data_IF_415732612236
#
_entry.id   IF_415732612236
#
_cell.length_a   1.000
_cell.length_b   1.000
_cell.length_c   1.000
_cell.angle_alpha   90.00
_cell.angle_beta   90.00
_cell.angle_gamma   90.00
#
_symmetry.space_group_name_H-M   'P 1'
#
loop_
_entity.id
_entity.type
_entity.pdbx_description
1 polymer ?
#
# COMPACT_ATOMS: atom_id res chain seq x y z
N UNK A 1 8.53 11.17 39.27
CA UNK A 1 9.33 11.14 37.95
C UNK A 1 10.27 9.90 37.58
N UNK A 2 9.98 9.83 36.57
CA UNK A 2 9.93 8.13 36.54
C UNK A 2 11.62 8.64 35.54
N UNK A 3 12.72 7.86 35.51
CA UNK A 3 13.83 7.67 34.42
C UNK A 3 12.99 7.89 32.87
N UNK A 4 14.05 7.45 32.19
CA UNK A 4 14.05 7.73 30.57
C UNK A 4 13.68 6.22 30.22
N UNK A 5 13.05 6.07 28.89
CA UNK A 5 12.64 4.81 28.14
C UNK A 5 14.03 4.12 28.72
N UNK A 6 14.39 2.43 29.02
CA UNK A 6 15.66 1.76 29.38
C UNK A 6 16.04 1.17 27.84
N UNK A 7 15.08 1.24 26.54
CA UNK A 7 15.24 0.84 25.81
C UNK A 7 14.63 1.53 24.35
N UNK A 8 14.93 3.06 23.78
CA UNK A 8 14.06 3.30 22.84
C UNK A 8 14.26 3.18 21.63
N UNK A 9 13.13 3.14 21.48
CA UNK A 9 12.36 2.25 19.70
C UNK A 9 11.34 2.88 19.25
N UNK A 10 11.56 2.94 18.03
CA UNK A 10 10.67 3.49 16.95
C UNK A 10 8.98 3.57 17.14
N UNK A 11 8.41 4.31 17.00
CA UNK A 11 7.06 5.10 17.31
C UNK A 11 6.27 3.75 16.41
N UNK A 12 7.24 4.05 15.14
CA UNK A 12 6.23 2.65 14.13
C UNK A 12 6.02 1.34 14.83
N UNK A 13 6.72 0.89 15.68
CA UNK A 13 6.64 -0.51 16.54
C UNK A 13 5.20 -0.73 17.37
N UNK A 14 5.35 0.40 18.45
CA UNK A 14 4.41 0.84 18.92
C UNK A 14 2.88 0.53 17.70
N UNK A 15 2.93 1.52 17.33
CA UNK A 15 1.50 1.35 16.21
C UNK A 15 1.48 0.51 15.31
N UNK A 16 2.31 -0.62 15.26
CA UNK A 16 2.23 -1.96 14.39
C UNK A 16 1.75 -2.72 15.54
N UNK A 17 2.29 -2.67 16.94
CA UNK A 17 1.42 -3.64 17.51
C UNK A 17 0.42 -3.57 18.36
N UNK A 18 0.31 -2.17 18.28
CA UNK A 18 -1.52 -2.25 18.75
C UNK A 18 -2.17 -2.01 17.66
N UNK A 19 -2.09 -2.02 16.14
CA UNK A 19 -2.28 -2.51 14.95
C UNK A 19 -2.71 -4.01 14.90
N UNK A 20 -2.14 -4.65 15.54
CA UNK A 20 -2.27 -6.06 15.32
C UNK A 20 -3.48 -6.31 16.77
N UNK A 21 -3.49 -5.96 17.26
CA UNK A 21 -3.93 -6.23 18.38
C UNK A 21 -5.56 -5.63 17.96
N UNK A 22 -5.98 -4.46 17.44
CA UNK A 22 -6.99 -3.93 16.82
C UNK A 22 -7.59 -3.14 17.96
N UNK A 23 -6.75 -2.51 18.93
CA UNK A 23 -6.98 -1.67 20.16
C UNK A 23 -7.57 -0.24 19.42
N UNK A 24 -8.55 0.53 19.49
CA UNK A 24 -8.95 1.77 19.03
C UNK A 24 -8.19 2.76 20.36
N UNK A 25 -7.14 3.50 20.50
CA UNK A 25 -6.55 4.26 20.72
C UNK A 25 -6.05 5.63 20.53
N UNK A 26 -5.82 6.67 20.89
CA UNK A 26 -5.34 8.02 20.52
C UNK A 26 -3.99 8.00 21.59
N UNK A 27 -3.50 9.05 21.43
CA UNK A 27 -2.31 9.43 22.34
C UNK A 27 -1.83 11.24 22.25
N UNK A 28 -1.09 12.21 23.05
CA UNK A 28 0.19 12.77 22.56
C UNK A 28 0.79 12.68 23.59
N UNK A 29 1.93 13.19 22.82
CA UNK A 29 3.39 12.97 23.32
C UNK A 29 3.54 14.85 24.02
N UNK A 30 3.95 15.12 24.80
CA UNK A 30 4.54 16.74 25.21
C UNK A 30 6.29 16.21 25.56
N UNK A 31 7.06 17.44 24.35
CA UNK A 31 8.48 17.47 24.65
C UNK A 31 8.76 18.64 25.07
N UNK A 32 8.98 18.64 27.01
CA UNK A 32 9.00 20.35 27.53
C UNK A 32 10.61 20.62 27.45
N UNK A 33 10.87 21.67 27.12
CA UNK A 33 12.15 22.29 28.08
C UNK A 33 12.58 22.52 29.18
N UNK A 34 13.57 22.29 30.09
CA UNK A 34 13.30 21.99 31.48
C UNK A 34 13.99 21.39 32.35
N UNK A 35 14.35 20.06 31.85
CA UNK A 35 15.12 18.96 32.42
C UNK A 35 16.03 19.65 33.71
N UNK A 36 16.49 20.30 32.57
CA UNK A 36 17.75 20.48 34.26
C UNK A 36 17.91 20.97 35.58
N UNK A 37 16.68 22.02 35.68
CA UNK A 37 16.19 22.76 37.01
C UNK A 37 15.49 21.79 37.73
N UNK A 38 14.86 21.33 36.80
CA UNK A 38 14.17 20.23 37.99
C UNK A 38 14.90 18.80 38.26
N UNK A 39 16.17 18.53 37.69
CA UNK A 39 16.57 17.17 37.62
C UNK A 39 17.94 18.13 39.03
N UNK A 40 18.32 18.95 38.82
CA UNK A 40 19.17 19.33 40.18
C UNK A 40 18.77 19.14 41.42
N UNK A 41 17.33 20.00 41.65
CA UNK A 41 16.14 19.86 42.79
C UNK A 41 16.55 18.59 43.25
N UNK A 42 15.92 17.45 42.65
CA UNK A 42 15.34 16.00 42.59
C UNK A 42 17.04 15.09 42.89
N UNK A 43 18.23 15.49 42.05
CA UNK A 43 19.11 14.81 42.21
C UNK A 43 19.87 15.32 43.54
N UNK A 44 19.98 16.64 44.33
CA UNK A 44 20.03 16.77 45.95
C UNK A 44 19.35 15.88 46.59
N UNK A 45 18.00 15.85 46.61
CA UNK A 45 16.95 14.87 47.36
C UNK A 45 17.14 13.51 47.09
N UNK A 46 17.48 13.00 45.73
CA UNK A 46 17.81 12.18 46.01
C UNK A 46 19.12 11.32 46.17
N UNK A 47 20.03 12.27 46.23
CA UNK A 47 21.76 12.02 47.29
C UNK A 47 21.28 11.99 48.55
N UNK A 48 20.23 12.62 48.77
CA UNK A 48 19.77 12.70 50.11
C UNK A 48 19.16 11.35 50.84
N UNK A 49 18.55 11.07 50.05
CA UNK A 49 17.25 10.08 50.36
C UNK A 49 18.44 8.55 49.96
N UNK A 50 19.26 8.07 48.98
CA UNK A 50 20.20 7.01 48.66
C UNK A 50 20.84 6.99 49.89
N UNK A 51 20.91 7.63 51.10
CA UNK A 51 21.87 7.12 51.96
C UNK A 51 20.92 6.50 53.03
N UNK A 52 19.31 6.09 52.54
CA UNK A 52 18.18 5.23 53.23
C UNK A 52 18.38 3.39 52.39
N UNK A 53 18.84 2.53 53.11
CA UNK A 53 18.81 1.28 52.17
C UNK A 53 17.70 0.47 51.51
N UNK A 54 17.63 0.81 50.09
CA UNK A 54 16.72 0.22 49.05
C UNK A 54 16.46 1.12 47.87
N UNK A 55 17.42 2.28 47.86
CA UNK A 55 16.80 3.27 46.87
C UNK A 55 18.59 3.23 45.93
N UNK A 56 18.93 1.72 45.85
CA UNK A 56 20.28 1.86 44.99
C UNK A 56 20.38 2.04 43.27
N UNK A 57 18.92 1.12 42.71
CA UNK A 57 18.84 1.50 41.33
C UNK A 57 18.52 2.59 40.76
N UNK A 58 17.56 3.97 41.79
CA UNK A 58 17.86 5.15 41.25
C UNK A 58 19.29 5.67 41.16
N UNK A 59 19.95 5.81 42.66
CA UNK A 59 21.40 6.66 42.19
C UNK A 59 22.16 5.59 41.16
N UNK A 60 21.73 4.18 40.74
CA UNK A 60 22.48 4.00 39.26
C UNK A 60 22.63 4.46 38.05
N UNK A 61 21.05 4.71 37.81
CA UNK A 61 20.43 5.63 37.20
C UNK A 61 20.68 7.17 36.83
N UNK A 62 21.01 8.08 37.77
CA UNK A 62 21.03 9.43 37.85
C UNK A 62 22.81 9.12 37.85
N UNK A 63 23.84 8.42 38.07
CA UNK A 63 25.32 8.15 37.68
C UNK A 63 25.43 8.24 36.15
N UNK A 64 24.00 7.57 35.48
CA UNK A 64 24.41 6.52 34.32
C UNK A 64 23.52 8.18 33.26
N UNK A 65 22.74 8.69 33.70
CA UNK A 65 22.80 10.55 33.44
C UNK A 65 23.62 11.24 33.56
N UNK A 66 24.37 11.38 34.80
CA UNK A 66 25.70 12.38 34.68
C UNK A 66 26.65 11.51 33.93
N UNK A 67 26.91 10.23 33.50
CA UNK A 67 27.93 9.88 32.67
C UNK A 67 27.63 10.54 31.32
N UNK A 68 26.34 10.13 30.82
CA UNK A 68 26.07 10.42 29.46
C UNK A 68 25.95 12.26 28.98
N UNK A 69 25.31 13.15 30.54
CA UNK A 69 25.73 14.67 30.31
C UNK A 69 26.99 15.30 30.08
N UNK A 70 27.83 14.51 31.01
CA UNK A 70 29.28 14.89 30.86
C UNK A 70 30.16 13.87 30.02
N UNK A 71 29.84 13.26 29.55
CA UNK A 71 30.80 12.33 28.23
C UNK A 71 29.97 12.53 26.42
N UNK A 72 28.70 12.66 26.56
CA UNK A 72 28.13 13.40 24.98
C UNK A 72 26.96 14.69 25.00
N UNK A 73 27.79 15.70 25.79
CA UNK A 73 26.75 16.81 25.85
C UNK A 73 25.12 16.80 25.51
N UNK A 74 24.77 15.45 26.16
CA UNK A 74 23.57 15.40 25.80
C UNK A 74 22.16 16.56 26.44
N UNK A 75 21.57 17.38 25.74
CA UNK A 75 20.31 17.90 26.39
C UNK A 75 19.30 16.98 26.84
N UNK A 76 19.08 17.21 28.65
CA UNK A 76 17.87 16.67 28.74
C UNK A 76 16.47 16.74 28.84
N UNK A 77 15.76 16.53 28.48
CA UNK A 77 13.95 16.60 27.66
C UNK A 77 13.33 16.01 28.83
N UNK A 78 11.99 16.83 29.49
CA UNK A 78 11.12 16.16 30.09
C UNK A 78 10.28 15.69 28.75
N UNK A 79 9.78 13.99 28.10
CA UNK A 79 8.55 13.55 27.50
C UNK A 79 7.73 13.16 28.67
N UNK A 80 6.54 13.35 28.03
CA UNK A 80 5.45 12.91 28.69
C UNK A 80 4.24 12.12 28.20
N UNK A 81 3.34 11.46 27.87
CA UNK A 81 2.43 10.34 26.47
C UNK A 81 1.58 10.19 27.70
N UNK A 82 0.23 10.72 27.59
CA UNK A 82 -1.08 10.90 27.78
C UNK A 82 -1.55 9.45 26.76
N UNK A 83 -2.09 8.91 26.87
CA UNK A 83 -3.00 7.46 26.09
C UNK A 83 -4.08 7.25 26.74
N UNK A 84 -5.33 7.00 25.46
CA UNK A 84 -6.58 7.23 25.74
C UNK A 84 -6.92 5.65 24.91
N UNK A 85 -8.32 4.61 25.39
CA UNK A 85 -8.61 4.03 24.40
C UNK A 85 -10.07 4.09 24.98
N UNK A 86 -11.24 3.34 24.42
CA UNK A 86 -12.29 3.37 24.01
C UNK A 86 -13.23 2.68 23.98
N UNK A 87 -14.71 2.03 24.48
CA UNK A 87 -15.31 0.76 24.39
C UNK A 87 -17.30 1.24 24.45
N UNK A 88 -17.77 0.75 23.43
CA UNK A 88 -19.08 1.00 23.23
C UNK A 88 -19.67 1.25 24.51
N UNK A 89 -20.98 2.06 25.18
CA UNK A 89 -21.26 2.06 26.13
C UNK A 89 -22.12 0.66 27.12
N UNK A 90 -21.90 0.13 28.15
CA UNK A 90 -21.88 -0.91 28.47
C UNK A 90 -21.21 -2.30 28.20
N UNK A 91 -20.00 -1.95 27.59
CA UNK A 91 -19.22 -2.58 27.50
C UNK A 91 -17.88 -2.90 28.48
N UNK A 92 -18.29 -2.82 29.42
CA UNK A 92 -16.83 -2.50 30.81
C UNK A 92 -15.59 -3.27 31.02
N UNK A 93 -16.24 -4.95 30.67
CA UNK A 93 -15.73 -5.49 30.60
C UNK A 93 -14.72 -5.23 29.19
N UNK A 94 -14.84 -5.16 28.12
CA UNK A 94 -14.05 -5.04 26.82
C UNK A 94 -13.49 -3.21 27.33
N UNK A 95 -13.60 -2.64 28.11
CA UNK A 95 -12.94 -1.17 28.41
C UNK A 95 -11.75 -1.81 28.84
N UNK A 96 -12.23 -2.72 29.80
CA UNK A 96 -10.87 -3.22 30.90
C UNK A 96 -9.77 -3.87 30.73
N UNK A 97 -9.91 -4.85 29.36
CA UNK A 97 -9.21 -5.51 28.55
C UNK A 97 -8.36 -4.36 27.75
N UNK A 98 -9.04 -3.68 27.20
CA UNK A 98 -8.49 -3.08 26.01
C UNK A 98 -7.72 -2.17 26.64
N UNK A 99 -7.64 -1.24 28.05
CA UNK A 99 -7.27 -0.66 28.65
C UNK A 99 -5.52 -1.31 29.15
N UNK A 100 -5.88 -2.75 29.48
CA UNK A 100 -4.96 -3.84 29.96
C UNK A 100 -4.09 -3.80 28.92
N UNK A 101 -4.44 -3.99 27.71
CA UNK A 101 -3.71 -4.70 26.52
C UNK A 101 -2.73 -3.48 25.86
N UNK A 102 -3.47 -2.08 26.03
CA UNK A 102 -2.34 -0.63 25.62
C UNK A 102 -1.41 -0.31 26.51
N UNK A 103 -1.66 -0.79 28.20
CA UNK A 103 -0.73 -0.51 29.03
C UNK A 103 0.76 -1.39 28.82
N UNK A 104 0.23 -2.52 28.39
CA UNK A 104 1.19 -3.93 28.14
C UNK A 104 2.00 -3.61 26.88
N UNK A 105 1.56 -3.07 26.20
CA UNK A 105 2.18 -2.54 24.67
C UNK A 105 2.86 -1.57 24.76
N UNK A 106 2.73 -0.31 25.48
CA UNK A 106 3.48 0.62 26.11
C UNK A 106 4.74 0.01 26.68
N UNK A 107 4.54 -0.45 27.55
CA UNK A 107 5.34 -0.93 29.01
C UNK A 107 6.33 -1.91 27.65
N UNK A 108 5.88 -2.48 27.17
CA UNK A 108 6.97 -3.91 26.19
C UNK A 108 7.79 -2.80 24.78
N UNK A 109 7.22 -1.92 24.84
CA UNK A 109 7.86 -0.72 23.36
C UNK A 109 9.47 -0.18 23.84
N UNK A 110 9.41 0.27 24.86
CA UNK A 110 10.51 0.39 25.99
C UNK A 110 11.51 0.72 27.32
N UNK A 111 9.99 -0.52 27.70
CA UNK A 111 10.28 -0.64 29.29
C UNK A 111 9.65 1.00 30.17
N UNK A 112 9.08 1.61 29.24
CA UNK A 112 8.26 3.11 29.96
C UNK A 112 7.52 2.17 30.76
N UNK A 113 7.18 3.14 32.25
CA UNK A 113 6.43 3.09 33.07
C UNK A 113 4.96 3.42 32.77
N UNK A 114 4.26 3.15 32.89
CA UNK A 114 2.31 3.15 32.41
C UNK A 114 2.02 3.31 33.83
N UNK A 115 1.07 4.72 34.36
CA UNK A 115 0.15 4.47 35.27
C UNK A 115 -1.62 4.65 34.90
N UNK A 116 -2.19 3.88 35.61
CA UNK A 116 -3.57 3.69 35.44
C UNK A 116 -4.29 5.00 35.58
N UNK A 117 -3.79 5.36 36.97
CA UNK A 117 -4.53 6.48 37.82
C UNK A 117 -4.09 7.79 37.14
N UNK A 118 -5.07 8.56 36.52
CA UNK A 118 -4.92 9.51 36.21
C UNK A 118 -5.70 10.77 36.91
N UNK A 119 -5.94 10.35 38.37
CA UNK A 119 -6.35 11.95 39.10
C UNK A 119 -7.98 12.16 38.51
N UNK A 120 -7.43 13.22 37.73
CA UNK A 120 -9.01 13.50 36.92
C UNK A 120 -8.79 12.86 35.65
N UNK A 121 -10.12 11.87 35.61
CA UNK A 121 -10.20 10.99 34.34
C UNK A 121 -10.36 12.38 32.95
N UNK A 122 -11.28 13.08 33.03
CA UNK A 122 -11.60 14.42 32.01
C UNK A 122 -10.36 14.81 31.37
N UNK A 123 -9.18 15.37 32.66
CA UNK A 123 -8.27 16.22 32.23
C UNK A 123 -7.39 14.80 31.09
N UNK A 124 -6.70 13.43 31.75
CA UNK A 124 -6.63 12.76 31.26
C UNK A 124 -7.01 12.05 29.67
N UNK A 125 -8.52 12.20 29.38
CA UNK A 125 -8.67 12.21 28.23
C UNK A 125 -8.91 13.03 27.66
N UNK A 126 -8.84 14.72 27.77
CA UNK A 126 -8.33 16.03 27.29
C UNK A 126 -7.16 15.87 26.38
N UNK A 127 -5.70 15.63 27.71
CA UNK A 127 -4.73 15.21 27.15
C UNK A 127 -3.95 14.37 26.31
N UNK A 128 -5.16 13.55 26.10
CA UNK A 128 -4.86 12.28 25.07
C UNK A 128 -4.91 12.83 23.40
N UNK A 129 -5.63 13.97 23.27
CA UNK A 129 -5.91 14.75 22.27
C UNK A 129 -4.54 15.63 21.61
N UNK A 130 -3.84 15.47 21.03
CA UNK A 130 -2.79 16.36 20.42
C UNK A 130 -3.30 17.79 20.50
N UNK A 131 -2.47 18.61 20.88
CA UNK A 131 -3.26 19.96 20.42
C UNK A 131 -4.44 20.46 21.29
N UNK A 132 -5.12 19.85 22.09
CA UNK A 132 -6.27 20.42 22.47
C UNK A 132 -5.77 20.51 24.08
N UNK A 133 -4.64 20.10 24.89
CA UNK A 133 -4.30 20.55 26.24
C UNK A 133 -3.23 20.58 25.91
N UNK A 134 -2.18 21.45 26.96
CA UNK A 134 -1.13 22.05 26.32
C UNK A 134 -0.32 21.25 28.27
N UNK A 135 -1.34 21.34 28.98
CA UNK A 135 -1.22 19.90 30.07
C UNK A 135 -1.14 18.53 29.67
N UNK A 136 -0.38 17.37 30.62
CA UNK A 136 -0.48 16.72 31.03
C UNK A 136 -0.47 15.71 32.33
N UNK A 137 -1.31 14.90 32.57
CA UNK A 137 -1.60 14.25 33.77
C UNK A 137 -0.21 13.16 33.75
N UNK A 138 0.22 12.95 33.12
CA UNK A 138 1.13 11.89 33.08
C UNK A 138 2.32 12.20 33.46
N UNK A 139 2.95 10.65 34.65
CA UNK A 139 4.48 11.91 35.30
C UNK A 139 5.41 11.85 33.85
N UNK A 140 6.29 13.00 34.18
CA UNK A 140 7.17 13.20 33.55
C UNK A 140 8.37 12.54 33.76
N UNK A 141 8.61 11.62 32.16
CA UNK A 141 9.60 11.09 32.25
C UNK A 141 10.95 12.11 31.81
N UNK A 142 12.18 11.72 32.39
CA UNK A 142 13.83 12.19 31.64
C UNK A 142 14.40 11.37 30.90
N UNK A 143 14.09 12.00 29.62
CA UNK A 143 14.87 11.36 28.61
C UNK A 143 16.20 12.28 27.70
N UNK A 144 17.35 11.49 27.25
CA UNK A 144 18.13 12.68 26.82
C UNK A 144 17.46 12.79 25.15
N UNK A 145 17.55 13.95 24.61
CA UNK A 145 16.82 14.49 23.68
C UNK A 145 16.80 13.82 22.38
N UNK A 146 18.02 12.76 21.78
CA UNK A 146 17.99 11.86 20.48
C UNK A 146 16.94 10.75 20.95
N UNK A 147 16.93 10.41 22.04
CA UNK A 147 16.17 9.15 22.58
C UNK A 147 14.54 9.75 22.44
N UNK A 148 14.11 10.49 23.44
CA UNK A 148 13.17 11.05 23.07
C UNK A 148 12.66 11.58 21.87
N UNK A 149 13.46 11.95 20.50
CA UNK A 149 13.46 12.29 19.35
C UNK A 149 13.15 10.74 18.45
N UNK A 150 13.61 9.80 18.84
CA UNK A 150 13.54 8.39 18.13
C UNK A 150 12.21 7.49 18.46
N UNK A 151 11.70 8.12 19.71
CA UNK A 151 10.10 7.87 20.03
C UNK A 151 9.29 8.10 20.16
N UNK A 152 9.12 9.39 19.17
CA UNK A 152 8.23 10.27 19.17
C UNK A 152 7.41 10.00 17.40
N UNK A 153 6.50 10.14 17.27
CA UNK A 153 5.46 9.97 16.19
C UNK A 153 5.98 10.68 14.89
N UNK A 154 7.17 11.01 14.60
CA UNK A 154 7.55 11.65 13.27
C UNK A 154 6.90 10.88 11.67
N UNK A 155 7.47 9.94 12.09
CA UNK A 155 7.16 9.10 10.10
C UNK A 155 5.88 8.60 10.04
N UNK A 156 4.88 8.97 10.62
CA UNK A 156 3.70 8.50 10.30
C UNK A 156 3.17 8.87 8.75
N UNK A 157 3.08 8.39 7.96
CA UNK A 157 2.97 7.98 6.51
C UNK A 157 1.47 8.73 6.55
N UNK A 158 0.87 9.68 5.92
CA UNK A 158 -0.67 9.95 5.76
C UNK A 158 -1.14 9.48 3.70
N UNK A 159 -1.85 8.89 3.98
CA UNK A 159 -2.48 8.88 2.47
C UNK A 159 -2.49 9.95 1.45
N UNK A 160 -1.84 9.96 0.20
CA UNK A 160 -2.04 11.04 -0.56
C UNK A 160 -3.64 11.21 -0.94
N UNK A 161 -3.90 9.96 -1.01
CA UNK A 161 -5.41 9.77 -1.52
C UNK A 161 -6.63 10.83 -0.35
N UNK A 162 -7.67 11.25 -0.33
CA UNK A 162 -8.19 12.05 0.70
C UNK A 162 -9.50 10.59 0.55
N UNK A 163 -9.59 10.28 -0.68
CA UNK A 163 -10.98 9.47 -0.84
C UNK A 163 -10.57 8.50 -2.07
N UNK A 164 -10.96 6.81 -2.29
CA UNK A 164 -10.45 6.39 -2.96
C UNK A 164 -11.18 4.56 -3.04
N UNK A 165 -11.54 4.62 -3.78
CA UNK A 165 -12.78 3.35 -3.96
C UNK A 165 -12.51 2.33 -3.29
N UNK A 166 -10.88 2.09 -2.72
CA UNK A 166 -10.85 1.23 -2.41
C UNK A 166 -9.85 1.29 -0.60
N UNK A 167 -10.17 0.46 0.15
CA UNK A 167 -9.79 1.19 1.63
C UNK A 167 -8.92 -0.09 2.15
N UNK A 168 -7.68 0.13 2.12
CA UNK A 168 -6.59 -0.88 2.69
C UNK A 168 -6.43 -0.50 4.16
N UNK A 169 -5.42 -1.34 5.06
CA UNK A 169 -5.43 -1.16 6.39
C UNK A 169 -4.11 -1.17 6.22
N UNK A 170 -3.27 -0.24 7.05
CA UNK A 170 -1.82 0.41 7.48
C UNK A 170 -1.26 -0.78 8.24
N UNK A 171 -0.06 -0.91 8.78
CA UNK A 171 0.38 -1.80 9.69
C UNK A 171 -0.13 -1.29 11.19
N UNK A 172 -0.28 0.00 11.66
CA UNK A 172 -0.64 0.48 12.77
C UNK A 172 -2.27 0.58 12.48
N UNK A 173 -2.84 0.05 12.17
CA UNK A 173 -4.27 -0.76 11.79
C UNK A 173 -5.35 0.69 11.39
N UNK A 174 -4.60 1.98 11.36
CA UNK A 174 -5.74 2.81 10.08
C UNK A 174 -5.65 2.59 9.12
N UNK A 175 -7.05 3.38 8.72
CA UNK A 175 -7.32 3.30 7.01
C UNK A 175 -6.75 4.10 5.97
N UNK A 176 -6.46 3.25 5.07
CA UNK A 176 -5.48 4.02 4.05
C UNK A 176 -6.16 4.58 2.34
N UNK A 177 -7.35 5.13 2.27
CA UNK A 177 -7.68 5.39 1.42
C UNK A 177 -6.55 5.03 -0.12
N UNK A 178 -7.23 4.16 -1.03
CA UNK A 178 -6.54 4.25 -2.16
C UNK A 178 -7.71 4.27 -3.60
N UNK A 179 -7.17 5.27 -4.74
CA UNK A 179 -7.72 5.06 -5.77
C UNK A 179 -7.16 4.53 -6.86
N UNK A 180 -7.83 3.66 -7.77
CA UNK A 180 -7.09 2.86 -8.83
C UNK A 180 -6.83 3.61 -9.90
N UNK A 181 -7.79 4.80 -9.86
CA UNK A 181 -7.53 5.97 -10.92
C UNK A 181 -6.47 7.16 -10.82
N UNK A 182 -5.73 7.05 -9.86
CA UNK A 182 -4.66 8.30 -9.45
C UNK A 182 -5.63 9.22 -8.58
N UNK A 183 -6.99 9.58 -8.55
CA UNK A 183 -7.77 10.43 -7.82
C UNK A 183 -7.21 11.82 -8.09
N UNK A 184 -6.82 11.81 -9.26
CA UNK A 184 -6.43 13.01 -10.62
C UNK A 184 -5.05 13.80 -9.62
N UNK A 185 -4.06 12.96 -8.75
CA UNK A 185 -2.60 12.98 -8.38
C UNK A 185 -1.90 12.71 -9.19
N UNK A 186 -2.32 11.57 -9.87
CA UNK A 186 -1.40 11.21 -10.85
C UNK A 186 -1.96 10.55 -12.25
N UNK A 187 -0.75 11.06 -13.29
CA UNK A 187 -1.55 10.46 -14.46
C UNK A 187 -1.25 9.67 -14.94
N UNK A 188 -0.49 8.66 -14.60
CA UNK A 188 -0.45 7.34 -15.22
C UNK A 188 -0.30 6.21 -13.72
N UNK A 189 -0.51 5.12 -13.47
CA UNK A 189 -0.44 4.73 -12.70
C UNK A 189 -0.01 2.74 -13.18
N UNK A 190 1.24 2.69 -12.47
CA UNK A 190 1.46 1.03 -12.92
C UNK A 190 1.72 0.22 -11.81
N UNK A 191 0.79 -0.71 -11.46
CA UNK A 191 0.97 -1.66 -10.23
C UNK A 191 1.46 -2.73 -10.61
N UNK A 192 2.92 -2.89 -9.72
CA UNK A 192 3.19 -4.30 -9.75
C UNK A 192 2.88 -4.98 -8.24
N UNK A 193 2.89 -6.16 -8.57
CA UNK A 193 2.12 -7.37 -7.36
C UNK A 193 2.75 -8.36 -7.77
N UNK A 194 3.42 -8.92 -6.50
CA UNK A 194 4.33 -10.00 -6.55
C UNK A 194 4.10 -10.77 -4.82
N UNK A 195 4.16 -11.98 -5.41
CA UNK A 195 3.84 -12.68 -4.41
C UNK A 195 3.74 -14.45 -4.46
N UNK A 196 4.37 -15.32 -3.86
CA UNK A 196 4.36 -16.45 -4.41
C UNK A 196 2.78 -17.01 -4.61
N UNK A 197 3.01 -18.66 -4.87
CA UNK A 197 2.16 -18.82 -5.36
C UNK A 197 0.66 -18.98 -4.44
N UNK A 198 -0.39 -18.94 -3.92
CA UNK A 198 -1.30 -18.62 -3.05
C UNK A 198 -1.34 -17.70 -2.14
N UNK A 199 -0.43 -16.57 -2.47
CA UNK A 199 -0.03 -15.06 -1.48
C UNK A 199 -1.26 -14.74 -2.05
N UNK A 200 -2.23 -14.78 -2.11
CA UNK A 200 -3.44 -13.15 -2.76
C UNK A 200 -3.19 -12.73 -3.56
N UNK A 201 -2.32 -12.83 -4.89
CA UNK A 201 -2.05 -11.75 -6.08
C UNK A 201 -3.02 -11.55 -6.99
N UNK A 202 -4.08 -12.39 -6.74
CA UNK A 202 -5.15 -12.79 -7.51
C UNK A 202 -6.50 -11.75 -7.24
N UNK A 203 -6.63 -12.15 -6.10
CA UNK A 203 -7.13 -11.55 -5.09
C UNK A 203 -6.94 -10.20 -4.91
N UNK A 204 -6.14 -9.62 -4.84
CA UNK A 204 -5.42 -8.01 -5.13
C UNK A 204 -5.58 -7.45 -6.08
N UNK A 205 -5.71 -7.90 -7.30
CA UNK A 205 -5.70 -7.82 -8.71
C UNK A 205 -7.27 -7.70 -8.94
N UNK A 206 -8.01 -8.42 -8.42
CA UNK A 206 -9.29 -8.18 -8.66
C UNK A 206 -10.15 -7.51 -7.81
N UNK A 207 -9.37 -6.90 -6.52
CA UNK A 207 -9.76 -6.15 -5.37
C UNK A 207 -9.41 -4.84 -6.57
N UNK A 208 -8.35 -4.55 -6.64
CA UNK A 208 -8.06 -3.34 -7.91
C UNK A 208 -9.23 -2.72 -8.94
N UNK A 209 -9.40 -4.55 -10.21
CA UNK A 209 -10.38 -3.72 -11.10
C UNK A 209 -11.39 -3.52 -10.34
N UNK A 210 -12.25 -3.70 -9.24
CA UNK A 210 -13.37 -3.54 -8.89
C UNK A 210 -13.43 -2.46 -8.05
N UNK A 211 -12.17 -1.89 -7.54
CA UNK A 211 -12.20 -1.07 -6.55
C UNK A 211 -12.15 0.08 -8.39
N UNK A 212 -11.70 -0.07 -10.01
CA UNK A 212 -11.21 1.00 -10.90
C UNK A 212 -13.22 0.77 -11.09
N UNK A 213 -13.77 -0.18 -11.22
CA UNK A 213 -15.48 0.00 -11.51
C UNK A 213 -16.31 0.77 -10.54
N UNK A 214 -16.07 0.63 -9.42
CA UNK A 214 -16.20 1.10 -8.34
C UNK A 214 -16.36 2.85 -8.07
N UNK A 215 -14.84 3.60 -8.79
CA UNK A 215 -14.08 4.78 -8.84
C UNK A 215 -15.13 5.64 -8.80
N UNK A 216 -14.81 6.80 -9.31
CA UNK A 216 -15.63 7.92 -10.63
C UNK A 216 -14.99 7.48 -11.86
N UNK A 217 -14.49 6.62 -12.06
CA UNK A 217 -14.06 6.20 -13.46
C UNK A 217 -15.00 5.33 -13.92
N UNK A 218 -16.02 5.14 -13.51
CA UNK A 218 -17.14 4.93 -13.95
C UNK A 218 -18.47 5.20 -14.01
N UNK A 219 -18.75 7.03 -13.55
CA UNK A 219 -19.03 7.82 -13.32
C UNK A 219 -18.93 8.81 -14.23
N UNK A 220 -20.05 8.90 -15.85
CA UNK A 220 -20.15 9.75 -16.91
C UNK A 220 -21.39 10.53 -16.85
N UNK A 221 -21.35 11.77 -17.30
CA UNK A 221 -22.53 12.26 -17.52
C UNK A 221 -23.84 11.74 -17.63
N UNK A 222 -23.87 10.76 -18.30
CA UNK A 222 -24.62 9.80 -18.80
C UNK A 222 -24.97 9.00 -17.71
N UNK A 223 -24.72 8.65 -16.74
CA UNK A 223 -24.70 7.60 -15.82
C UNK A 223 -23.48 6.90 -15.68
N UNK A 224 -23.73 5.29 -14.61
CA UNK A 224 -22.88 4.83 -14.52
C UNK A 224 -22.62 3.44 -15.98
N UNK A 225 -21.08 4.00 -16.13
CA UNK A 225 -20.63 3.20 -17.40
C UNK A 225 -19.44 2.25 -17.34
N UNK A 226 -18.73 1.31 -17.46
CA UNK A 226 -17.79 0.03 -16.99
C UNK A 226 -16.60 0.68 -17.59
N UNK A 227 -15.48 1.22 -16.74
CA UNK A 227 -14.13 1.41 -17.57
C UNK A 227 -13.77 0.10 -18.47
N UNK A 228 -12.36 0.82 -19.36
CA UNK A 228 -12.49 -0.69 -20.01
C UNK A 228 -11.12 -1.24 -19.26
N UNK A 229 -11.62 -2.49 -18.72
CA UNK A 229 -11.01 -3.37 -18.29
C UNK A 229 -10.43 -5.16 -18.91
N UNK A 230 -9.29 -4.87 -19.58
CA UNK A 230 -8.49 -6.08 -20.15
C UNK A 230 -7.47 -6.85 -18.95
N UNK A 231 -8.56 -7.97 -18.87
CA UNK A 231 -7.02 -8.95 -18.18
C UNK A 231 -6.91 -10.35 -18.82
N UNK A 232 -5.60 -10.65 -19.05
CA UNK A 232 -4.80 -11.92 -19.37
C UNK A 232 -4.32 -12.76 -18.23
N UNK A 233 -4.93 -14.03 -18.18
CA UNK A 233 -4.57 -14.83 -16.98
C UNK A 233 -4.27 -16.25 -17.11
N UNK A 234 -3.78 -16.61 -16.23
CA UNK A 234 -3.25 -18.25 -16.56
C UNK A 234 -3.69 -18.91 -15.61
N UNK A 235 -5.07 -19.31 -15.92
CA UNK A 235 -6.29 -19.74 -15.49
C UNK A 235 -7.55 -19.48 -14.91
N UNK A 236 -8.55 -20.10 -14.11
CA UNK A 236 -10.06 -19.24 -14.14
C UNK A 236 -9.84 -17.88 -13.10
N UNK A 237 -8.58 -17.02 -13.07
CA UNK A 237 -8.38 -16.33 -12.39
C UNK A 237 -9.51 -15.21 -12.23
N UNK A 238 -10.12 -14.83 -13.65
CA UNK A 238 -10.94 -13.71 -13.72
C UNK A 238 -12.37 -13.71 -13.87
N UNK A 239 -12.54 -14.84 -13.56
CA UNK A 239 -14.00 -15.62 -14.25
C UNK A 239 -15.18 -14.99 -13.40
N UNK A 240 -15.04 -15.47 -11.81
CA UNK A 240 -15.51 -14.41 -10.96
C UNK A 240 -15.62 -13.31 -10.69
N UNK A 241 -14.59 -12.66 -11.20
CA UNK A 241 -14.29 -10.61 -11.41
C UNK A 241 -15.83 -11.07 -12.11
N UNK A 242 -15.83 -11.19 -13.62
CA UNK A 242 -16.72 -11.01 -14.79
C UNK A 242 -18.43 -11.45 -14.40
N UNK A 243 -18.05 -12.86 -13.69
CA UNK A 243 -19.59 -13.57 -13.57
C UNK A 243 -20.03 -12.00 -12.21
N UNK A 244 -19.68 -11.56 -11.43
CA UNK A 244 -19.91 -10.16 -10.45
C UNK A 244 -20.50 -9.49 -10.82
N UNK A 245 -19.64 -8.88 -12.01
CA UNK A 245 -19.98 -7.69 -12.96
C UNK A 245 -21.25 -7.82 -13.58
N UNK A 246 -21.37 -9.37 -14.48
CA UNK A 246 -22.70 -9.93 -14.98
C UNK A 246 -24.03 -9.52 -14.58
N UNK A 247 -24.26 -10.42 -13.31
CA UNK A 247 -25.03 -10.46 -12.11
C UNK A 247 -25.44 -8.84 -11.84
N UNK A 248 -24.36 -7.78 -11.27
CA UNK A 248 -24.37 -6.35 -11.08
C UNK A 248 -25.14 -5.62 -12.30
N UNK A 249 -24.95 -5.68 -13.57
CA UNK A 249 -25.22 -5.36 -14.67
C UNK A 249 -26.46 -5.64 -15.50
N UNK A 250 -27.19 -6.81 -14.94
CA UNK A 250 -28.53 -7.53 -14.85
C UNK A 250 -28.17 -8.01 -16.83
N UNK A 251 -29.38 -8.87 -16.86
CA UNK A 251 -29.72 -9.08 -18.53
C UNK A 251 -29.32 -8.42 -19.62
N UNK A 252 -29.55 -6.79 -19.55
CA UNK A 252 -29.90 -6.02 -20.35
C UNK A 252 -28.10 -5.79 -20.99
N UNK A 253 -27.40 -5.68 -19.93
CA UNK A 253 -26.43 -5.34 -20.06
C UNK A 253 -24.75 -6.13 -19.99
N UNK A 254 -25.32 -7.45 -19.84
CA UNK A 254 -24.34 -8.61 -19.12
C UNK A 254 -23.47 -8.66 -20.23
N UNK A 255 -23.48 -8.25 -21.69
CA UNK A 255 -22.89 -8.54 -22.54
C UNK A 255 -21.03 -7.57 -22.77
N UNK A 256 -21.19 -6.52 -21.77
CA UNK A 256 -20.04 -5.27 -21.46
C UNK A 256 -19.33 -6.22 -20.93
N UNK A 257 -19.63 -7.25 -20.17
CA UNK A 257 -18.39 -8.04 -19.15
C UNK A 257 -18.31 -9.82 -20.29
N UNK A 258 -17.13 -9.92 -20.26
CA UNK A 258 -16.98 -11.27 -20.90
C UNK A 258 -15.71 -11.84 -20.56
N UNK A 259 -15.79 -12.88 -19.85
CA UNK A 259 -14.71 -14.32 -19.63
C UNK A 259 -14.67 -15.28 -21.35
N UNK A 260 -13.35 -14.87 -21.30
CA UNK A 260 -13.30 -16.08 -22.15
C UNK A 260 -11.91 -16.76 -22.11
N UNK A 261 -12.11 -18.79 -22.05
CA UNK A 261 -11.36 -19.37 -22.00
C UNK A 261 -10.20 -19.51 -23.01
N UNK A 262 -9.22 -19.11 -23.73
CA UNK A 262 -8.62 -19.37 -25.27
C UNK A 262 -8.61 -21.30 -24.81
N UNK A 263 -9.00 -21.46 -26.27
CA UNK A 263 -8.32 -22.83 -26.48
C UNK A 263 -7.91 -23.18 -28.17
N UNK A 264 -7.30 -24.00 -28.01
CA UNK A 264 -6.60 -24.68 -29.27
C UNK A 264 -7.68 -25.08 -30.04
N UNK A 265 -8.70 -24.52 -30.34
CA UNK A 265 -9.44 -25.22 -31.13
C UNK A 265 -9.87 -23.72 -32.00
N UNK A 266 -10.43 -24.30 -33.35
CA UNK A 266 -11.04 -23.34 -33.85
C UNK A 266 -12.45 -22.49 -33.79
N UNK A 267 -12.18 -21.13 -33.80
CA UNK A 267 -12.90 -19.61 -33.07
C UNK A 267 -11.81 -19.25 -32.13
N UNK A 268 -11.09 -19.54 -31.66
CA UNK A 268 -10.30 -18.84 -30.62
C UNK A 268 -8.76 -18.29 -30.98
N UNK A 269 -8.42 -18.41 -32.81
CA UNK A 269 -7.71 -17.92 -33.22
C UNK A 269 -7.71 -16.47 -33.08
N UNK A 270 -6.57 -15.44 -33.06
CA UNK A 270 -5.78 -14.08 -33.60
C UNK A 270 -5.09 -13.78 -33.97
N UNK A 271 -5.42 -13.31 -35.55
CA UNK A 271 -4.50 -12.52 -36.44
C UNK A 271 -4.08 -11.17 -36.04
N UNK A 272 -2.68 -10.82 -35.51
CA UNK A 272 -2.09 -9.87 -34.98
C UNK A 272 -1.82 -9.09 -35.87
N UNK A 273 -2.17 -9.16 -37.33
CA UNK A 273 -1.94 -8.42 -38.65
C UNK A 273 -3.61 -8.01 -38.53
N UNK A 274 -4.80 -7.82 -37.79
CA UNK A 274 -5.81 -7.31 -38.34
C UNK A 274 -5.90 -5.95 -37.83
N UNK A 275 -6.54 -5.33 -38.54
CA UNK A 275 -6.43 -3.28 -38.95
C UNK A 275 -8.15 -3.18 -38.00
N UNK A 276 -7.83 -2.01 -37.40
CA UNK A 276 -8.68 -1.35 -36.89
C UNK A 276 -9.72 -0.85 -37.78
N UNK A 277 -11.44 -1.09 -37.03
CA UNK A 277 -12.70 -0.94 -38.05
C UNK A 277 -12.46 0.04 -39.35
N UNK A 278 -12.05 0.41 -40.25
CA UNK A 278 -11.96 1.38 -41.64
C UNK A 278 -10.61 1.43 -41.83
N UNK A 279 -9.74 1.45 -41.41
CA UNK A 279 -7.96 1.08 -41.82
C UNK A 279 -8.10 -0.32 -42.95
N UNK A 280 -6.96 0.62 -43.90
CA UNK A 280 -6.43 0.01 -45.05
C UNK A 280 -5.08 -0.84 -44.77
N UNK A 281 -4.61 0.11 -43.49
CA UNK A 281 -3.04 0.12 -43.11
C UNK A 281 -2.86 0.66 -41.29
N UNK A 282 -1.89 -0.44 -40.74
CA UNK A 282 -1.87 -0.03 -39.20
C UNK A 282 -1.24 1.23 -39.21
N UNK A 283 -2.18 1.68 -38.26
CA UNK A 283 -1.52 3.30 -37.45
C UNK A 283 0.43 2.73 -37.20
N UNK A 284 0.91 3.67 -36.74
CA UNK A 284 2.60 3.86 -37.08
C UNK A 284 2.92 3.33 -35.47
N UNK A 285 2.38 3.46 -34.26
CA UNK A 285 2.26 2.10 -33.44
C UNK A 285 1.83 0.77 -33.57
N UNK A 286 1.23 0.66 -34.08
CA UNK A 286 0.53 -0.82 -34.89
C UNK A 286 2.02 -1.65 -35.15
N UNK A 287 2.45 -0.66 -36.53
CA UNK A 287 3.15 -1.37 -37.38
C UNK A 287 4.94 -1.52 -36.32
N UNK A 288 4.97 -1.04 -35.66
CA UNK A 288 6.05 -0.64 -34.83
C UNK A 288 5.93 -2.38 -33.73
N UNK A 289 4.81 -2.26 -33.50
CA UNK A 289 4.41 -3.45 -32.53
C UNK A 289 4.79 -4.66 -33.40
N UNK A 290 3.95 -4.61 -34.66
CA UNK A 290 3.90 -5.65 -35.64
C UNK A 290 5.68 -5.96 -35.72
N UNK A 291 6.13 -4.38 -36.50
CA UNK A 291 8.02 -5.16 -36.75
C UNK A 291 9.00 -5.86 -35.19
N UNK A 292 8.76 -5.73 -34.18
CA UNK A 292 8.80 -5.81 -32.96
C UNK A 292 8.52 -7.55 -32.46
N UNK A 293 6.98 -7.83 -32.91
CA UNK A 293 6.90 -9.17 -32.93
C UNK A 293 7.29 -9.97 -33.74
N UNK A 294 7.14 -9.94 -35.06
CA UNK A 294 7.97 -10.70 -36.13
C UNK A 294 9.68 -10.84 -35.89
N UNK A 295 9.99 -9.54 -35.61
CA UNK A 295 11.53 -9.83 -35.27
C UNK A 295 12.10 -10.63 -34.06
N UNK A 296 11.18 -10.81 -32.78
CA UNK A 296 11.50 -11.28 -31.89
C UNK A 296 11.12 -12.94 -32.15
N UNK A 297 10.05 -13.36 -33.01
CA UNK A 297 9.93 -14.70 -33.66
C UNK A 297 11.22 -15.24 -34.64
N UNK A 298 11.25 -13.87 -35.26
CA UNK A 298 12.41 -14.41 -36.64
C UNK A 298 13.99 -14.69 -35.32
N UNK A 299 14.06 -14.25 -34.28
CA UNK A 299 15.74 -14.44 -33.49
C UNK A 299 15.50 -15.34 -32.55
N UNK A 300 16.86 -16.02 -33.40
CA UNK A 300 16.93 -17.61 -32.23
C UNK A 300 17.40 -17.29 -30.98
N UNK A 301 16.91 -18.07 -29.76
CA UNK A 301 16.95 -18.27 -28.73
C UNK A 301 18.29 -17.76 -28.63
N UNK A 302 19.07 -17.18 -26.99
CA UNK A 302 20.06 -16.71 -27.26
C UNK A 302 20.69 -16.43 -27.90
N UNK A 303 20.66 -16.19 -29.23
CA UNK A 303 21.40 -15.35 -30.05
C UNK A 303 20.99 -14.06 -30.28
N UNK A 304 22.01 -13.31 -31.02
CA UNK A 304 21.30 -11.43 -31.56
C UNK A 304 20.71 -12.01 -32.85
N UNK A 305 19.95 -10.76 -32.80
CA UNK A 305 18.95 -10.84 -34.07
C UNK A 305 19.95 -10.79 -35.48
N UNK A 306 19.51 -11.72 -36.93
CA UNK A 306 20.13 -11.63 -37.98
C UNK A 306 20.63 -10.26 -38.17
N UNK A 307 21.43 -9.89 -39.06
CA UNK A 307 21.77 -8.59 -39.73
C UNK A 307 21.26 -8.60 -40.39
N UNK A 308 20.12 -7.12 -41.12
CA UNK A 308 19.65 -6.40 -41.93
C UNK A 308 18.08 -7.34 -41.65
N UNK A 309 17.44 -8.19 -40.86
CA UNK A 309 16.47 -8.91 -40.75
C UNK A 309 15.41 -7.77 -40.42
N UNK A 310 15.45 -6.43 -39.88
CA UNK A 310 14.97 -5.45 -39.28
C UNK A 310 14.27 -4.80 -40.72
N UNK A 311 15.13 -4.80 -41.59
CA UNK A 311 14.48 -4.27 -43.06
C UNK A 311 13.95 -5.50 -43.28
N UNK A 312 14.21 -6.39 -43.86
CA UNK A 312 13.11 -7.73 -44.23
C UNK A 312 11.70 -7.64 -43.70
N UNK A 313 11.88 -7.25 -42.42
CA UNK A 313 10.41 -7.36 -41.62
C UNK A 313 9.59 -6.49 -41.72
N UNK A 314 10.71 -5.30 -42.11
CA UNK A 314 9.40 -3.93 -42.64
C UNK A 314 8.91 -4.47 -43.92
N UNK A 315 10.13 -4.84 -44.72
CA UNK A 315 9.27 -4.94 -46.15
C UNK A 315 8.19 -5.96 -46.43
N UNK A 316 8.64 -7.20 -45.40
CA UNK A 316 7.48 -8.29 -45.76
C UNK A 316 5.98 -7.73 -45.17
N UNK A 317 6.41 -6.68 -43.76
CA UNK A 317 5.22 -6.36 -43.38
C UNK A 317 4.50 -5.45 -44.21
N UNK A 318 5.05 -4.48 -44.81
CA UNK A 318 4.63 -3.35 -46.01
C UNK A 318 3.61 -4.63 -46.90
N UNK A 319 4.36 -5.52 -47.42
CA UNK A 319 4.16 -6.30 -48.62
C UNK A 319 2.83 -7.32 -48.43
N UNK A 320 2.85 -7.44 -47.01
CA UNK A 320 1.47 -8.04 -46.71
C UNK A 320 0.24 -7.08 -46.59
N UNK A 321 0.43 -6.25 -46.10
CA UNK A 321 -0.80 -5.35 -46.60
C UNK A 321 -1.32 -4.98 -47.44
N UNK A 322 0.04 -4.35 -48.53
CA UNK A 322 -0.41 -4.36 -49.55
C UNK A 322 -0.93 -5.18 -50.51
N UNK A 323 -0.60 -6.22 -50.39
CA UNK A 323 -1.22 -7.46 -50.99
C UNK A 323 -3.04 -7.59 -50.66
N UNK A 324 -3.28 -7.75 -49.40
CA UNK A 324 -4.45 -7.53 -48.65
C UNK A 324 -5.29 -6.30 -49.71
N UNK A 325 -5.06 -5.48 -49.78
CA UNK A 325 -5.45 -4.23 -49.63
C UNK A 325 -5.75 -4.03 -51.62
N UNK A 326 -5.19 -4.43 -52.58
CA UNK A 326 -5.33 -4.75 -53.58
C UNK A 326 -6.36 -5.47 -54.11
N UNK A 327 -6.04 -7.01 -53.26
CA UNK A 327 -7.13 -7.79 -53.93
C UNK A 327 -8.59 -7.79 -53.75
N UNK A 328 -8.25 -6.93 -52.66
CA UNK A 328 -9.80 -6.08 -52.28
C UNK A 328 -10.54 -5.43 -53.68
N UNK A 329 -9.59 -4.59 -54.36
CA UNK A 329 -10.43 -3.74 -55.48
C UNK A 329 -10.55 -4.51 -56.58
N UNK A 330 -10.06 -5.48 -56.64
CA UNK A 330 -10.13 -6.16 -58.23
C UNK A 330 -11.22 -7.79 -58.26
N UNK A 331 -12.14 -7.81 -56.70
CA UNK A 331 -13.22 -9.17 -57.26
C UNK A 331 -14.32 -8.66 -56.16
N UNK A 332 -14.93 -8.02 -56.53
CA UNK A 332 -16.48 -8.13 -55.59
C UNK A 332 -17.28 -9.71 -55.52
N UNK A 333 -16.79 -10.77 -56.39
CA UNK A 333 -17.67 -11.92 -56.00
C UNK A 333 -16.46 -13.17 -56.00
N UNK A 334 -15.72 -13.10 -55.77
CA UNK A 334 -15.03 -13.70 -55.29
C UNK A 334 -14.86 -14.64 -54.00
N UNK A 335 -16.36 -15.71 -53.80
CA UNK A 335 -15.99 -16.45 -52.30
C UNK A 335 -14.84 -17.66 -52.45
N UNK A 336 -13.54 -16.58 -52.52
CA UNK A 336 -12.64 -17.78 -52.20
C UNK A 336 -11.85 -17.85 -50.63
N UNK A 337 -12.49 -18.87 -49.55
CA UNK A 337 -12.29 -18.57 -48.46
C UNK A 337 -10.79 -18.74 -47.52
N UNK A 338 -9.84 -18.88 -48.86
CA UNK A 338 -8.52 -19.30 -48.50
C UNK A 338 -7.10 -18.66 -48.33
N UNK A 339 -7.50 -17.07 -48.31
CA UNK A 339 -6.41 -16.17 -47.96
C UNK A 339 -6.70 -15.33 -47.19
N UNK A 340 -7.06 -15.80 -45.94
CA UNK A 340 -6.44 -15.14 -44.34
C UNK A 340 -5.47 -16.10 -44.44
N UNK A 341 -4.09 -14.76 -44.23
CA UNK A 341 -2.64 -14.10 -43.46
C UNK A 341 -2.92 -15.39 -42.10
N UNK A 342 -3.11 -16.58 -42.41
CA UNK A 342 -2.47 -17.50 -41.35
C UNK A 342 -0.91 -17.35 -41.72
N UNK A 343 -0.26 -16.96 -40.90
CA UNK A 343 1.39 -16.95 -40.51
C UNK A 343 1.30 -18.26 -39.88
N UNK A 344 0.91 -19.64 -40.49
CA UNK A 344 1.24 -21.15 -40.63
C UNK A 344 2.24 -20.58 -39.59
N UNK A 345 2.89 -20.69 -38.63
CA UNK A 345 3.66 -20.94 -37.47
C UNK A 345 3.58 -22.56 -38.07
N UNK A 346 4.54 -23.30 -38.26
CA UNK A 346 4.40 -25.09 -37.89
C UNK A 346 4.05 -25.64 -36.59
N UNK A 347 3.41 -26.45 -36.48
CA UNK A 347 2.58 -26.56 -35.56
C UNK A 347 4.19 -27.58 -34.43
N UNK A 348 5.23 -27.76 -35.16
CA UNK A 348 5.78 -27.90 -34.07
C UNK A 348 7.10 -26.67 -33.55
N UNK A 349 6.32 -25.78 -33.13
CA UNK A 349 6.73 -24.66 -32.59
C UNK A 349 6.56 -24.33 -30.86
N UNK A 350 4.87 -25.19 -31.08
CA UNK A 350 4.19 -25.08 -29.91
C UNK A 350 3.89 -26.65 -28.96
N UNK A 351 5.31 -27.15 -29.13
CA UNK A 351 5.33 -28.21 -27.76
C UNK A 351 6.07 -28.05 -26.81
#
# INVERSE_FOLDING_TARGET
>A
MELGPEDPRPFSELSATLGRKRIPWRSAMILESGGGAAFALKEVGAGFLAMLPGNEDIRRSFAALRTMREKKNHNSVRLRMTTATWAPIGEDAKLRRQASALSQAIEGWGNCKTTRVSGDPLEAAMGSVPTLSLGSTANPSLAPLGEAFTMMPWVRSASPWQRGSILFRRPDGSIWSFDPTGGGLREAIVDIIVAPPGGGKTVMSNTINLGLVLSSAALSGNGAKLPFIGKVDIGPGGQGFVSLLQAALGQERAHEAAYLKMQKTQGYEVNVFDLQLGLEYPLPLERVFLENFISLLATPLGKPPFEGMDHLVQDVIDEAYRLCTEFREVNPNSTDPELSLWLMLPSSIIT
#
